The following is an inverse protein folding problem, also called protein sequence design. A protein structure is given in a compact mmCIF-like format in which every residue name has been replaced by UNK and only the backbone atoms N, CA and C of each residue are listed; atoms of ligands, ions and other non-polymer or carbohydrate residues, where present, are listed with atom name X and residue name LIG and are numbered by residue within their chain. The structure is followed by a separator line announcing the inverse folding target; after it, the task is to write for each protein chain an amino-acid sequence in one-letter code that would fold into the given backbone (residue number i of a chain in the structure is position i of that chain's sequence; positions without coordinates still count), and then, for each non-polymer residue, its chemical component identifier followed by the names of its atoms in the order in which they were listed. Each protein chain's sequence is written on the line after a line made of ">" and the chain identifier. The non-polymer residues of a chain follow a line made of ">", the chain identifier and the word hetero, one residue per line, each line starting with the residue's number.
data_IF_585465666382
#
_entry.id   IF_585465666382
#
_cell.length_a   1.000
_cell.length_b   1.000
_cell.length_c   1.000
_cell.angle_alpha   90.00
_cell.angle_beta   90.00
_cell.angle_gamma   90.00
#
_symmetry.space_group_name_H-M   'P 1'
#
loop_
_entity.id
_entity.type
_entity.pdbx_description
1 polymer ?
#
# COMPACT_ATOMS: atom_id res chain seq x y z
N UNK A 1 -4.67 18.59 23.95
CA UNK A 1 -5.92 17.67 23.45
C UNK A 1 -6.49 18.29 21.49
N UNK A 2 -6.56 19.09 21.47
CA UNK A 2 -7.04 19.35 19.82
C UNK A 2 -5.67 19.03 18.77
N UNK A 3 -4.20 18.73 19.49
CA UNK A 3 -3.34 18.37 18.52
C UNK A 3 -3.36 16.58 17.73
N UNK A 4 -3.83 15.86 19.05
CA UNK A 4 -3.84 14.83 18.61
C UNK A 4 -5.06 14.16 18.07
N UNK A 5 -6.35 15.05 18.53
CA UNK A 5 -7.42 14.77 17.71
C UNK A 5 -7.44 15.16 16.12
N UNK A 6 -6.13 16.02 15.88
CA UNK A 6 -6.16 16.56 14.64
C UNK A 6 -4.88 15.70 13.71
N UNK A 7 -3.94 14.71 14.24
CA UNK A 7 -3.24 14.13 13.77
C UNK A 7 -3.88 12.39 13.60
N UNK A 8 -5.51 12.20 14.21
CA UNK A 8 -5.80 11.08 14.61
C UNK A 8 -6.87 11.51 12.85
N UNK A 9 -7.71 12.96 12.85
CA UNK A 9 -8.75 12.69 11.68
C UNK A 9 -7.77 12.90 10.65
N UNK A 10 -6.47 13.65 10.62
CA UNK A 10 -6.01 13.79 9.23
C UNK A 10 -5.52 12.57 8.60
N UNK A 11 -5.17 10.75 9.68
CA UNK A 11 -4.76 9.95 9.33
C UNK A 11 -5.88 9.13 8.91
N UNK A 12 -7.24 9.12 9.38
CA UNK A 12 -8.56 8.55 9.05
C UNK A 12 -9.31 9.07 7.96
N UNK A 13 -8.36 10.17 7.35
CA UNK A 13 -9.22 10.97 6.24
C UNK A 13 -8.38 10.66 4.94
N UNK A 14 -6.69 10.55 5.34
CA UNK A 14 -6.13 9.85 4.56
C UNK A 14 -6.35 8.26 3.74
N UNK A 15 -6.61 7.70 4.98
CA UNK A 15 -7.60 6.04 4.81
C UNK A 15 -8.57 6.91 4.38
N UNK A 16 -9.29 7.26 4.71
CA UNK A 16 -10.72 7.19 3.41
C UNK A 16 -10.39 7.86 2.25
N UNK A 17 -9.87 8.90 1.84
CA UNK A 17 -9.16 8.85 0.25
C UNK A 17 -8.82 7.49 -0.63
N UNK A 18 -8.31 6.90 0.34
CA UNK A 18 -7.92 5.64 -0.53
C UNK A 18 -8.44 5.23 -0.87
N UNK A 19 -10.11 4.61 0.05
CA UNK A 19 -11.17 3.52 -0.08
C UNK A 19 -11.97 4.25 -1.75
N UNK A 20 -12.33 5.76 -1.08
CA UNK A 20 -12.70 6.56 -2.21
C UNK A 20 -12.28 6.39 -3.53
N UNK A 21 -10.83 6.24 -3.58
CA UNK A 21 -10.07 6.14 -5.06
C UNK A 21 -10.37 5.09 -5.64
N UNK A 22 -10.18 3.99 -4.74
CA UNK A 22 -10.47 2.45 -5.03
C UNK A 22 -11.61 2.66 -5.56
N UNK A 23 -12.93 3.15 -4.94
CA UNK A 23 -14.33 3.11 -5.28
C UNK A 23 -14.24 3.55 -6.42
N UNK A 24 -13.70 4.86 -6.62
CA UNK A 24 -13.67 5.61 -8.36
C UNK A 24 -13.45 5.02 -9.43
N UNK A 25 -12.27 3.87 -9.20
CA UNK A 25 -11.52 2.99 -9.92
C UNK A 25 -12.98 2.14 -10.70
N UNK A 26 -13.30 1.11 -9.24
CA UNK A 26 -13.82 0.01 -9.00
C UNK A 26 -14.88 0.61 -10.40
N UNK A 27 -15.53 1.61 -9.98
CA UNK A 27 -16.56 2.24 -11.05
C UNK A 27 -16.33 1.94 -11.98
N UNK A 28 -15.52 2.37 -12.86
CA UNK A 28 -15.17 2.58 -13.99
C UNK A 28 -14.86 1.34 -14.63
N UNK A 29 -14.17 0.18 -14.01
CA UNK A 29 -14.10 -1.38 -14.43
C UNK A 29 -15.35 -2.28 -14.22
N UNK A 30 -16.70 -1.36 -13.66
CA UNK A 30 -18.02 -1.98 -13.34
C UNK A 30 -18.16 -3.26 -12.72
N UNK A 31 -16.87 -2.88 -11.74
CA UNK A 31 -16.42 -4.65 -11.41
C UNK A 31 -17.66 -4.21 -9.81
N UNK A 32 -18.57 -4.65 -9.24
CA UNK A 32 -19.23 -4.85 -7.77
C UNK A 32 -18.52 -4.89 -6.52
N UNK A 33 -17.49 -4.00 -6.24
CA UNK A 33 -17.52 -3.64 -4.68
C UNK A 33 -18.20 -4.10 -3.79
N UNK A 34 -17.74 -5.50 -2.61
CA UNK A 34 -18.98 -5.44 -1.45
C UNK A 34 -18.12 -4.34 -0.35
N UNK A 35 -19.11 -3.97 0.44
CA UNK A 35 -19.05 -3.17 1.46
C UNK A 35 -18.08 -3.39 2.39
N UNK A 36 -18.03 -4.91 3.26
CA UNK A 36 -16.71 -5.11 3.93
C UNK A 36 -15.57 -5.11 3.11
N UNK A 37 -15.72 -5.14 1.79
CA UNK A 37 -13.98 -5.02 0.89
C UNK A 37 -13.54 -3.74 1.09
N UNK A 38 -14.30 -2.54 1.40
CA UNK A 38 -13.97 -1.27 1.41
C UNK A 38 -13.25 -0.95 2.74
N UNK A 39 -13.93 -1.63 3.93
CA UNK A 39 -13.40 -1.36 5.30
C UNK A 39 -12.04 -2.43 5.78
N UNK A 40 -12.16 -3.63 5.08
CA UNK A 40 -11.03 -4.38 5.29
C UNK A 40 -9.65 -3.64 4.29
N UNK A 41 -10.07 -3.14 3.31
CA UNK A 41 -9.07 -2.19 2.37
C UNK A 41 -8.75 -1.21 3.43
N UNK A 42 -9.66 -0.25 4.24
CA UNK A 42 -9.54 0.87 4.44
C UNK A 42 -8.64 0.53 5.91
N UNK A 43 -8.79 -0.81 7.06
CA UNK A 43 -8.07 -0.62 7.61
C UNK A 43 -6.72 -1.33 7.45
N UNK A 44 -6.55 -2.06 6.32
CA UNK A 44 -5.16 -2.47 5.54
C UNK A 44 -4.05 -1.08 5.36
N UNK A 45 -4.76 -0.04 4.84
CA UNK A 45 -4.04 0.98 4.27
C UNK A 45 -3.45 1.81 5.38
N UNK A 46 -4.72 1.81 6.68
CA UNK A 46 -4.40 2.57 7.93
C UNK A 46 -2.92 2.14 8.71
N UNK A 47 -3.07 0.42 8.81
CA UNK A 47 -2.10 -0.35 9.41
C UNK A 47 -0.51 -0.04 8.43
N UNK A 48 -0.50 -0.05 7.17
CA UNK A 48 0.52 0.04 6.65
C UNK A 48 0.76 1.31 6.94
N UNK A 49 0.42 2.68 6.96
CA UNK A 49 0.71 4.05 7.21
C UNK A 49 1.43 4.31 8.46
N UNK A 50 0.73 3.63 9.46
CA UNK A 50 0.59 3.73 10.90
C UNK A 50 2.17 3.68 11.37
N UNK A 51 2.13 1.46 11.01
CA UNK A 51 3.19 0.94 11.18
C UNK A 51 4.68 1.64 10.58
N UNK A 52 4.88 2.55 9.72
CA UNK A 52 5.76 3.33 9.04
C UNK A 52 5.92 4.35 9.32
N UNK A 53 5.03 5.10 9.91
CA UNK A 53 5.06 6.72 10.27
C UNK A 53 5.68 6.22 12.10
N UNK A 54 5.46 5.36 12.10
CA UNK A 54 5.96 5.24 13.98
C UNK A 54 7.01 4.75 14.16
N UNK A 55 7.57 3.79 13.05
CA UNK A 55 8.79 3.26 12.73
C UNK A 55 9.68 4.56 12.17
N UNK A 56 9.60 5.84 11.78
CA UNK A 56 10.24 6.57 11.22
C UNK A 56 10.06 7.84 12.69
N UNK A 57 9.12 7.78 13.08
CA UNK A 57 9.19 9.21 14.58
C UNK A 57 10.07 8.21 15.05
N UNK A 58 10.11 7.44 15.48
CA UNK A 58 11.25 6.16 16.58
C UNK A 58 12.86 6.35 15.52
N UNK A 59 12.80 5.91 14.81
CA UNK A 59 13.83 5.97 13.90
C UNK A 59 14.88 7.54 14.14
N UNK A 60 13.53 8.81 13.71
CA UNK A 60 13.95 10.15 14.00
C UNK A 60 14.12 10.59 15.15
N UNK A 61 13.58 10.17 16.24
CA UNK A 61 13.80 10.38 17.80
C UNK A 61 15.46 10.46 18.12
N UNK A 62 16.38 9.40 17.54
CA UNK A 62 17.67 9.33 17.25
C UNK A 62 18.18 10.02 16.41
N UNK A 63 17.90 9.82 15.54
CA UNK A 63 18.95 9.92 14.03
C UNK A 63 18.25 10.92 13.16
N UNK A 64 17.81 11.74 13.61
CA UNK A 64 16.99 12.93 12.64
C UNK A 64 17.45 13.05 11.22
N UNK A 65 18.56 13.37 10.77
CA UNK A 65 19.46 13.60 9.53
C UNK A 65 19.64 12.28 8.45
N UNK A 66 19.91 11.44 9.51
CA UNK A 66 19.91 9.75 8.98
C UNK A 66 18.51 9.11 7.91
N UNK A 67 17.01 10.06 8.38
CA UNK A 67 15.81 9.09 8.17
C UNK A 67 15.90 9.23 6.65
N UNK A 68 16.52 11.12 6.34
CA UNK A 68 16.65 11.12 4.91
C UNK A 68 18.04 9.80 4.26
N UNK A 69 18.83 10.01 4.63
CA UNK A 69 19.91 9.06 3.93
C UNK A 69 18.87 7.23 3.73
N UNK A 70 18.09 7.10 4.66
CA UNK A 70 16.84 5.59 4.54
C UNK A 70 15.94 5.70 3.37
N UNK A 71 15.05 7.18 3.68
CA UNK A 71 14.05 7.56 2.30
C UNK A 71 14.29 7.79 1.22
N UNK A 72 15.22 8.44 1.18
CA UNK A 72 15.63 8.95 -0.16
C UNK A 72 15.94 7.96 -1.03
N UNK A 73 16.87 7.11 -1.12
CA UNK A 73 16.89 5.40 -2.08
C UNK A 73 15.49 5.23 -2.07
N UNK A 74 14.95 4.89 -1.26
CA UNK A 74 13.71 4.30 -0.89
C UNK A 74 12.54 5.11 -2.06
N UNK A 75 12.60 6.71 -2.41
CA UNK A 75 12.05 7.47 -2.59
C UNK A 75 12.15 7.57 -4.14
N UNK A 76 13.44 7.37 -4.59
CA UNK A 76 14.44 7.22 -6.14
C UNK A 76 13.62 6.03 -6.55
N UNK A 77 14.04 4.74 -6.00
CA UNK A 77 13.57 3.34 -6.38
C UNK A 77 11.68 3.68 -7.09
N UNK A 78 11.47 4.19 -6.06
CA UNK A 78 9.83 4.24 -6.39
C UNK A 78 9.23 5.10 -7.17
N UNK A 79 10.36 6.58 -7.34
CA UNK A 79 10.12 7.03 -8.63
C UNK A 79 10.66 6.82 -9.93
N UNK A 80 11.42 6.33 -10.04
CA UNK A 80 12.05 5.47 -11.20
C UNK A 80 11.24 4.54 -11.56
N UNK A 81 10.89 3.81 -10.78
CA UNK A 81 9.42 2.82 -11.26
C UNK A 81 8.18 3.55 -11.59
N UNK A 82 7.59 4.73 -11.26
CA UNK A 82 6.45 5.32 -11.82
C UNK A 82 6.63 5.87 -13.62
N UNK A 83 7.98 6.08 -13.31
CA UNK A 83 8.54 6.93 -14.40
C UNK A 83 8.74 5.40 -15.30
N UNK A 84 9.09 4.67 -15.08
CA UNK A 84 9.07 3.56 -16.10
C UNK A 84 7.76 3.00 -16.48
N UNK A 85 7.24 2.64 -15.18
CA UNK A 85 5.63 2.30 -15.44
C UNK A 85 4.83 2.93 -16.72
N UNK A 86 5.10 4.51 -16.36
CA UNK A 86 4.06 6.00 -17.19
C UNK A 86 4.80 5.64 -18.89
N UNK A 87 5.74 5.50 -18.90
CA UNK A 87 6.65 5.40 -20.27
C UNK A 87 6.32 6.76 -20.92
N UNK A 88 5.67 7.20 -22.54
CA UNK A 88 5.38 8.51 -22.92
C UNK A 88 4.51 9.12 -22.23
N UNK A 89 4.02 8.75 -21.49
CA UNK A 89 3.06 9.59 -20.61
C UNK A 89 3.60 10.55 -19.39
N UNK A 90 4.68 10.29 -19.41
CA UNK A 90 5.39 10.51 -18.03
C UNK A 90 5.61 12.42 -18.25
N UNK A 91 5.74 12.83 -19.58
CA UNK A 91 5.73 14.20 -19.84
C UNK A 91 4.47 15.26 -19.92
N UNK A 92 3.53 14.40 -19.69
CA UNK A 92 2.28 15.21 -19.96
C UNK A 92 1.22 15.43 -18.85
N UNK A 93 2.42 14.71 -17.70
CA UNK A 93 1.08 14.48 -16.28
C UNK A 93 2.67 14.14 -15.21
N UNK A 94 3.89 15.01 -15.73
CA UNK A 94 4.88 14.90 -14.52
C UNK A 94 4.56 15.09 -12.98
N UNK A 95 3.34 16.15 -12.73
CA UNK A 95 2.95 16.42 -11.63
C UNK A 95 2.26 15.33 -11.00
N UNK A 96 1.42 14.25 -11.65
CA UNK A 96 0.78 13.12 -11.23
C UNK A 96 2.05 12.40 -10.39
N UNK A 97 2.92 11.92 -11.78
CA UNK A 97 3.86 11.16 -11.07
C UNK A 97 4.92 11.42 -10.22
N UNK A 98 4.62 12.78 -10.00
CA UNK A 98 5.56 13.23 -8.25
C UNK A 98 4.64 12.92 -7.23
N UNK A 99 3.66 12.76 -7.79
CA UNK A 99 2.40 12.92 -6.30
C UNK A 99 2.14 11.72 -6.20
N UNK A 100 2.14 10.03 -7.22
CA UNK A 100 2.35 9.11 -7.13
C UNK A 100 3.37 8.03 -6.34
N UNK A 101 4.82 8.93 -6.64
CA UNK A 101 6.11 8.75 -5.92
C UNK A 101 6.15 8.50 -5.04
N UNK A 102 5.22 10.03 -4.41
CA UNK A 102 5.47 10.59 -3.06
C UNK A 102 4.67 10.02 -1.85
N UNK A 103 3.55 9.28 -2.99
CA UNK A 103 2.71 8.50 -1.98
C UNK A 103 3.13 7.11 -1.56
N UNK A 104 4.13 6.52 -2.97
CA UNK A 104 4.46 4.98 -2.49
C UNK A 104 5.66 4.87 -2.14
N UNK A 105 5.73 6.24 -1.48
CA UNK A 105 6.53 6.08 0.25
C UNK A 105 6.17 5.88 1.19
N UNK A 106 4.83 6.06 1.36
CA UNK A 106 3.96 5.25 2.37
C UNK A 106 3.11 4.27 2.41
N UNK A 107 2.69 3.93 0.80
CA UNK A 107 1.63 3.12 0.88
C UNK A 107 1.86 2.88 -0.79
N UNK A 108 1.56 1.87 -1.32
CA UNK A 108 1.11 1.33 -2.56
C UNK A 108 0.23 1.81 -3.12
N UNK A 109 -0.18 2.59 -4.05
CA UNK A 109 -1.36 3.53 -4.46
C UNK A 109 -1.97 2.27 -5.29
N UNK A 110 -3.31 1.72 -5.21
CA UNK A 110 -3.73 0.58 -6.22
C UNK A 110 -3.84 1.20 -7.48
N UNK A 111 -2.88 0.48 -8.58
CA UNK A 111 -2.62 0.67 -9.69
C UNK A 111 -3.69 -0.62 -10.46
N UNK A 112 -4.45 0.06 -11.29
CA UNK A 112 -4.88 -1.01 -12.34
C UNK A 112 -4.49 -2.07 -12.92
N UNK A 113 -3.51 -2.83 -12.80
CA UNK A 113 -2.40 -3.80 -13.13
C UNK A 113 -0.70 -4.03 -12.64
N UNK A 114 -0.72 -3.72 -11.20
CA UNK A 114 1.10 -3.90 -11.05
C UNK A 114 1.20 -5.62 -11.20
N UNK A 115 2.35 -6.48 -11.87
CA UNK A 115 2.25 -7.43 -11.76
C UNK A 115 2.40 -7.86 -10.16
N UNK A 116 1.83 -8.93 -9.65
CA UNK A 116 2.04 -9.90 -8.74
C UNK A 116 3.33 -9.89 -8.41
N UNK A 117 4.56 -9.86 -8.72
CA UNK A 117 5.73 -9.20 -8.28
C UNK A 117 6.17 -8.41 -8.14
N UNK A 118 5.41 -6.80 -8.99
CA UNK A 118 5.97 -6.00 -8.49
C UNK A 118 5.11 -5.27 -6.47
N UNK A 119 3.85 -6.16 -6.65
CA UNK A 119 3.54 -5.91 -4.80
C UNK A 119 4.66 -6.56 -4.06
N UNK A 120 5.15 -7.77 -4.69
CA UNK A 120 6.01 -8.59 -3.82
C UNK A 120 7.52 -8.45 -3.49
N UNK A 121 7.91 -7.49 -4.38
CA UNK A 121 9.52 -6.54 -4.57
C UNK A 121 9.47 -5.35 -3.51
N UNK A 122 7.73 -4.98 -3.74
CA UNK A 122 7.59 -3.76 -2.66
C UNK A 122 7.35 -3.76 -1.16
N UNK A 123 6.81 -4.79 -1.11
CA UNK A 123 6.35 -5.23 0.40
C UNK A 123 7.50 -5.55 0.97
N UNK A 124 8.66 -6.30 0.32
CA UNK A 124 9.93 -6.68 0.85
C UNK A 124 10.79 -5.54 0.95
N UNK A 125 10.74 -4.11 0.17
CA UNK A 125 11.71 -3.54 0.32
C UNK A 125 11.04 -3.13 1.31
N UNK A 126 9.73 -2.44 1.57
CA UNK A 126 9.19 -2.01 3.22
C UNK A 126 9.27 -2.54 3.97
N UNK A 127 8.73 -3.48 3.61
CA UNK A 127 9.48 -4.48 5.27
C UNK A 127 10.80 -4.65 5.88
N UNK A 128 11.60 -4.25 5.18
CA UNK A 128 13.12 -4.87 4.86
C UNK A 128 13.67 -3.31 5.60
N UNK A 129 13.06 -2.43 5.28
CA UNK A 129 13.41 -0.96 5.57
C UNK A 129 12.85 -0.25 6.71
N UNK A 130 11.95 -1.01 7.09
CA UNK A 130 11.53 -0.64 8.41
C UNK A 130 11.40 -1.73 9.46
N UNK A 131 11.94 -3.13 9.34
CA UNK A 131 12.67 -3.75 10.04
C UNK A 131 14.04 -2.93 10.67
N UNK A 132 14.78 -2.62 9.23
CA UNK A 132 16.34 -1.95 9.74
C UNK A 132 16.26 -0.55 10.55
N UNK A 133 14.95 0.23 10.17
CA UNK A 133 15.01 1.32 11.24
C UNK A 133 14.62 0.87 12.71
N UNK A 134 13.73 0.11 12.97
CA UNK A 134 13.13 -0.45 14.42
C UNK A 134 14.36 -0.98 15.16
N UNK A 135 15.27 -1.82 14.06
CA UNK A 135 16.31 -2.80 14.77
C UNK A 135 17.76 -1.46 15.09
N UNK A 136 17.68 -0.90 14.56
CA UNK A 136 19.12 0.20 14.76
C UNK A 136 18.51 0.76 15.42
N UNK A 137 17.22 1.64 15.80
CA UNK A 137 16.77 2.22 17.23
C UNK A 137 16.54 1.26 18.11
N UNK A 138 16.04 -0.14 18.73
CA UNK A 138 15.93 -0.94 19.42
C UNK A 138 17.84 -1.01 19.72
N UNK A 139 18.95 -1.46 18.66
CA UNK A 139 20.13 -1.69 19.38
C UNK A 139 20.69 -0.69 20.04
N UNK A 140 20.83 0.91 19.43
CA UNK A 140 21.34 1.74 19.44
C UNK A 140 20.98 3.05 20.77
N UNK A 141 19.57 2.88 21.08
CA UNK A 141 19.07 3.78 21.80
C UNK A 141 19.60 3.20 23.63
N UNK A 142 20.03 4.21 24.06
CA UNK A 142 20.42 4.15 25.56
C UNK A 142 19.53 3.86 26.76
N UNK A 143 18.19 4.63 25.87
CA UNK A 143 16.90 4.40 27.17
C UNK A 143 15.79 3.04 26.86
N UNK A 144 17.01 2.11 27.21
CA UNK A 144 16.45 0.34 27.32
C UNK A 144 15.46 0.64 28.38
N UNK A 145 15.75 1.07 29.37
CA UNK A 145 14.67 1.31 30.93
C UNK A 145 14.11 2.14 30.54
N UNK A 146 13.44 2.69 29.69
CA UNK A 146 12.14 3.63 29.69
C UNK A 146 10.87 2.99 29.63
N UNK A 147 10.00 3.40 30.10
CA UNK A 147 8.85 2.66 30.44
C UNK A 147 8.27 1.92 28.57
N UNK A 148 8.52 3.33 28.07
CA UNK A 148 7.81 3.42 26.55
C UNK A 148 8.50 2.41 26.02
N UNK A 149 9.86 1.95 26.06
CA UNK A 149 10.85 0.75 24.97
C UNK A 149 9.90 0.28 24.94
N UNK A 150 9.82 -1.02 25.50
CA UNK A 150 8.89 -1.98 25.38
C UNK A 150 7.37 -1.92 24.70
N UNK A 151 6.60 -1.19 25.04
CA UNK A 151 5.72 -0.94 24.57
C UNK A 151 5.76 -0.52 22.51
N UNK A 152 6.83 0.59 22.57
CA UNK A 152 6.95 1.12 21.18
C UNK A 152 6.86 0.14 20.13
N UNK A 153 8.12 -0.54 20.50
CA UNK A 153 8.40 -1.76 19.57
C UNK A 153 7.12 -2.88 19.62
N UNK A 154 6.35 -3.60 21.03
CA UNK A 154 5.33 -4.25 20.81
C UNK A 154 3.79 -3.98 19.95
N UNK A 155 3.96 -2.23 19.53
CA UNK A 155 3.01 -1.75 18.76
C UNK A 155 3.76 -1.69 17.56
N UNK A 156 4.57 -1.58 17.12
CA UNK A 156 5.00 -1.24 15.99
C UNK A 156 4.97 -3.00 15.20
N UNK A 157 5.31 -4.02 15.60
CA UNK A 157 5.60 -5.13 15.36
C UNK A 157 3.82 -5.71 15.22
N UNK A 158 2.89 -5.34 16.44
CA UNK A 158 1.13 -5.17 15.77
C UNK A 158 0.66 -4.90 14.86
N UNK A 159 1.30 -3.56 14.31
CA UNK A 159 0.58 -2.62 13.15
C UNK A 159 1.05 -3.76 11.88
N UNK A 160 2.49 -4.25 12.16
CA UNK A 160 2.91 -5.27 11.04
C UNK A 160 1.92 -6.66 11.45
N UNK A 161 1.69 -6.70 11.82
CA UNK A 161 1.26 -8.38 12.03
C UNK A 161 -0.05 -8.11 11.18
N UNK A 162 -0.96 -6.84 11.79
CA UNK A 162 -2.00 -6.43 11.43
C UNK A 162 -2.02 -6.14 10.16
N UNK A 163 -1.18 -5.47 9.39
CA UNK A 163 -0.97 -4.92 7.88
C UNK A 163 -1.05 -6.00 7.16
N UNK A 164 -0.28 -7.55 7.48
CA UNK A 164 -0.49 -9.41 6.77
C UNK A 164 -1.26 -9.84 7.17
N UNK A 165 -2.25 -9.61 7.79
CA UNK A 165 -3.68 -10.04 8.13
C UNK A 165 -4.90 -9.55 7.24
N UNK A 166 -4.77 -8.46 7.07
CA UNK A 166 -5.48 -7.35 6.30
C UNK A 166 -5.18 -7.40 5.20
N UNK A 167 -3.69 -7.50 4.79
CA UNK A 167 -3.24 -8.14 3.20
C UNK A 167 -3.67 -9.50 3.11
N UNK A 168 -3.73 -9.98 3.67
CA UNK A 168 -4.37 -11.72 3.10
C UNK A 168 -5.96 -11.63 2.75
N UNK A 169 -6.61 -11.11 4.05
CA UNK A 169 -8.53 -10.95 3.87
C UNK A 169 -8.54 -10.07 2.66
N UNK A 170 -7.41 -8.92 2.58
CA UNK A 170 -8.27 -8.36 1.02
C UNK A 170 -7.87 -9.12 -0.16
N UNK A 171 -6.96 -10.37 -0.14
CA UNK A 171 -6.41 -11.03 -0.94
C UNK A 171 -7.35 -11.93 -1.08
N UNK A 172 -8.17 -12.55 -0.41
CA UNK A 172 -8.93 -13.43 -0.17
C UNK A 172 -10.49 -13.17 -0.56
N UNK A 173 -10.87 -11.35 -0.11
CA UNK A 173 -12.38 -10.45 -0.55
C UNK A 173 -12.04 -10.48 -1.91
N UNK A 174 -11.15 -9.95 -2.49
CA UNK A 174 -11.07 -9.19 -3.76
C UNK A 174 -10.65 -10.38 -4.92
N UNK A 175 -10.00 -11.21 -4.34
CA UNK A 175 -10.14 -12.54 -5.85
C UNK A 175 -10.63 -13.51 -6.38
N UNK A 176 -11.79 -13.86 -5.21
CA UNK A 176 -12.99 -14.59 -5.48
C UNK A 176 -13.79 -14.06 -6.83
N UNK A 177 -14.08 -13.32 -7.03
CA UNK A 177 -14.16 -12.48 -8.35
C UNK A 177 -12.76 -12.63 -9.61
N UNK A 178 -11.88 -12.96 -9.45
CA UNK A 178 -10.77 -13.15 -10.81
C UNK A 178 -11.05 -14.96 -10.91
N UNK A 179 -11.64 -15.95 -9.93
CA UNK A 179 -11.80 -17.05 -11.09
C UNK A 179 -12.86 -16.42 -11.81
N UNK A 180 -13.50 -15.84 -12.45
CA UNK A 180 -14.63 -15.67 -13.12
C UNK A 180 -13.92 -14.59 -14.51
N UNK A 181 -12.70 -14.80 -14.76
CA UNK A 181 -11.72 -13.79 -15.77
C UNK A 181 -11.39 -14.71 -16.54
N UNK A 182 -12.79 -15.32 -17.35
CA UNK A 182 -13.32 -15.62 -18.89
C UNK A 182 -11.75 -15.12 -19.87
N UNK A 183 -10.66 -15.86 -20.14
CA UNK A 183 -9.70 -15.99 -21.16
C UNK A 183 -10.05 -15.64 -22.12
N UNK A 184 -10.28 -14.06 -22.71
CA UNK A 184 -10.03 -13.65 -23.14
C UNK A 184 -8.96 -13.15 -23.86
N UNK A 185 -8.39 -14.64 -24.73
CA UNK A 185 -7.12 -14.81 -25.25
C UNK A 185 -7.45 -13.46 -26.52
N UNK A 186 -6.79 -12.48 -27.14
CA UNK A 186 -6.77 -11.39 -27.36
C UNK A 186 -5.84 -11.19 -28.44
N UNK A 187 -6.10 -12.13 -29.88
CA UNK A 187 -5.37 -11.61 -31.40
C UNK A 187 -6.34 -11.26 -32.00
N UNK A 188 -7.69 -10.53 -32.23
CA UNK A 188 -8.43 -10.56 -32.98
C UNK A 188 -9.07 -8.84 -32.82
N UNK A 189 -9.77 -8.23 -33.75
CA UNK A 189 -9.88 -6.96 -33.21
C UNK A 189 -11.55 -6.46 -33.69
N UNK A 190 -11.72 -7.73 -33.97
CA UNK A 190 -13.50 -7.65 -33.75
C UNK A 190 -13.91 -8.46 -32.48
N UNK A 191 -14.73 -7.52 -31.73
CA UNK A 191 -15.45 -7.61 -30.74
C UNK A 191 -16.27 -9.05 -30.76
N UNK A 192 -16.31 -10.21 -29.98
CA UNK A 192 -17.70 -10.99 -29.81
C UNK A 192 -17.16 -11.77 -28.57
N UNK A 193 -17.34 -11.19 -27.41
CA UNK A 193 -17.91 -11.95 -26.15
C UNK A 193 -18.78 -13.34 -25.99
N UNK A 194 -18.57 -14.37 -26.22
CA UNK A 194 -19.55 -15.75 -26.33
C UNK A 194 -19.70 -15.73 -25.06
N UNK A 195 -20.35 -15.88 -24.28
CA UNK A 195 -20.79 -16.04 -23.13
C UNK A 195 -21.18 -18.25 -23.33
N UNK A 196 -19.95 -18.99 -23.02
CA UNK A 196 -20.34 -20.24 -23.14
C UNK A 196 -20.97 -20.63 -21.80
N UNK A 197 -22.26 -20.93 -21.46
CA UNK A 197 -23.57 -21.13 -20.93
C UNK A 197 -24.40 -22.29 -21.52
N UNK A 198 -24.42 -22.55 -22.92
CA UNK A 198 -25.05 -23.53 -23.21
C UNK A 198 -24.71 -24.70 -23.78
N UNK A 199 -23.94 -25.29 -23.65
CA UNK A 199 -23.54 -26.54 -24.14
C UNK A 199 -22.90 -27.75 -23.15
N UNK A 200 -23.66 -27.85 -22.17
CA UNK A 200 -23.87 -29.29 -21.40
C UNK A 200 -25.07 -29.38 -20.91
N UNK A 201 -25.80 -29.72 -22.05
CA UNK A 201 -27.24 -30.59 -21.90
C UNK A 201 -27.28 -31.73 -23.54
N UNK A 202 -26.92 -32.40 -23.68
CA UNK A 202 -27.70 -34.14 -23.72
C UNK A 202 -29.19 -33.71 -24.05
#
# INVERSE_FOLDING_TARGET
>A
MLRWVAIFSSWVSLGLSTVMYRKHQTGRYNNKSTIPGHIIYFLWRVCETGGRVLCIALFASMFENWVFAVLGPHFLIMFSWVVWSRGSKFASDILLCMCFGYMMLFSMPFHSHPSRYVYFVYYVMFYTENFLMLGLWAGMTSDRDAWFYIPAIVTVIVFFILHIVMLFLNYKVAHPKARRIKYCEKWDWKRVCVSLEHIRTV
#
